data_IF_029172033076
#
_entry.id   IF_029172033076
#
_cell.length_a   1.000
_cell.length_b   1.000
_cell.length_c   1.000
_cell.angle_alpha   90.00
_cell.angle_beta   90.00
_cell.angle_gamma   90.00
#
_symmetry.space_group_name_H-M   'P 1'
#
loop_
_entity.id
_entity.type
_entity.pdbx_description
1 polymer ?
#
# COMPACT_ATOMS: atom_id res chain seq x y z
N UNK A 1 14.31 -9.68 -73.02
CA UNK A 1 13.82 -7.92 -72.37
C UNK A 1 12.92 -7.35 -71.58
N UNK A 2 13.18 -7.78 -70.18
CA UNK A 2 12.59 -6.97 -69.43
C UNK A 2 12.28 -5.50 -69.52
N UNK A 3 11.46 -4.69 -69.18
CA UNK A 3 11.21 -3.16 -69.35
C UNK A 3 11.41 -2.49 -68.25
N UNK A 4 12.49 -1.38 -68.04
CA UNK A 4 12.60 -0.78 -66.79
C UNK A 4 11.76 -0.21 -66.06
N UNK A 5 10.14 -0.19 -65.97
CA UNK A 5 9.28 0.56 -65.28
C UNK A 5 8.73 -0.83 -64.31
N UNK A 6 8.63 -2.18 -64.85
CA UNK A 6 8.72 -3.23 -63.29
C UNK A 6 9.57 -2.94 -62.24
N UNK A 7 10.77 -2.45 -62.45
CA UNK A 7 12.05 -2.48 -61.40
C UNK A 7 11.71 -1.25 -60.47
N UNK A 8 10.80 -0.54 -61.08
CA UNK A 8 10.63 1.22 -60.50
C UNK A 8 9.09 0.89 -59.33
N UNK A 9 8.33 0.31 -59.85
CA UNK A 9 7.12 -0.41 -59.11
C UNK A 9 7.18 -1.10 -58.00
N UNK A 10 7.96 -2.00 -57.74
CA UNK A 10 8.62 -2.83 -56.44
C UNK A 10 9.47 -2.16 -55.69
N UNK A 11 9.58 -1.11 -55.81
CA UNK A 11 11.29 0.01 -55.11
C UNK A 11 9.90 0.96 -54.44
N UNK A 12 8.46 1.69 -55.07
CA UNK A 12 7.95 2.08 -54.68
C UNK A 12 7.08 1.64 -53.40
N UNK A 13 6.75 -0.13 -53.70
CA UNK A 13 5.73 -0.30 -52.42
C UNK A 13 6.67 -0.67 -51.62
N UNK A 14 7.69 -1.28 -51.72
CA UNK A 14 9.03 -1.78 -50.68
C UNK A 14 9.24 -0.17 -49.96
N UNK A 15 9.59 0.68 -50.23
CA UNK A 15 9.60 2.33 -49.62
C UNK A 15 8.69 2.93 -48.95
N UNK A 16 7.09 2.64 -49.52
CA UNK A 16 5.88 2.64 -48.91
C UNK A 16 5.64 1.34 -47.42
N UNK A 17 6.01 0.57 -47.34
CA UNK A 17 6.31 -0.72 -46.49
C UNK A 17 6.58 -0.47 -45.25
N UNK A 18 7.84 -0.14 -45.85
CA UNK A 18 9.11 0.22 -44.43
C UNK A 18 8.57 2.05 -44.11
N UNK A 19 8.24 2.73 -44.55
CA UNK A 19 7.63 4.02 -44.16
C UNK A 19 6.71 3.95 -43.21
N UNK A 20 5.51 2.64 -43.57
CA UNK A 20 4.79 2.19 -42.59
C UNK A 20 5.10 1.80 -41.76
N UNK A 21 5.90 0.63 -41.66
CA UNK A 21 6.43 0.07 -40.78
C UNK A 21 7.14 0.67 -39.65
N UNK A 22 7.73 2.02 -40.07
CA UNK A 22 8.48 2.79 -39.34
C UNK A 22 7.30 3.99 -38.35
N UNK A 23 6.42 3.82 -39.01
CA UNK A 23 5.20 5.05 -38.45
C UNK A 23 4.51 4.20 -37.37
N UNK A 24 4.24 2.72 -38.12
CA UNK A 24 3.47 2.14 -36.30
C UNK A 24 4.57 1.42 -35.61
N UNK A 25 6.16 1.49 -35.99
CA UNK A 25 7.07 1.61 -34.94
C UNK A 25 6.58 2.02 -34.09
N UNK A 26 7.38 3.76 -34.31
CA UNK A 26 6.89 5.03 -33.82
C UNK A 26 5.79 5.06 -32.93
N UNK A 27 4.34 5.17 -33.42
CA UNK A 27 3.60 5.57 -32.54
C UNK A 27 3.70 4.05 -31.27
N UNK A 28 3.83 2.70 -31.71
CA UNK A 28 4.27 1.95 -30.66
C UNK A 28 5.06 2.06 -29.51
N UNK A 29 6.23 2.41 -30.17
CA UNK A 29 7.48 3.18 -29.11
C UNK A 29 6.96 4.12 -28.09
N UNK A 30 5.99 5.35 -28.62
CA UNK A 30 5.34 6.32 -28.48
C UNK A 30 4.58 6.06 -26.81
N UNK A 31 3.76 5.09 -27.13
CA UNK A 31 2.28 4.34 -26.39
C UNK A 31 3.15 3.50 -25.50
N UNK A 32 4.35 2.94 -25.81
CA UNK A 32 5.24 2.01 -24.27
C UNK A 32 5.61 3.34 -23.95
N UNK A 33 6.40 4.35 -24.35
CA UNK A 33 6.80 5.37 -23.52
C UNK A 33 5.46 5.91 -22.45
N UNK A 34 4.48 6.59 -22.86
CA UNK A 34 3.75 6.85 -22.50
C UNK A 34 3.31 6.25 -21.31
N UNK A 35 2.74 4.57 -21.80
CA UNK A 35 2.40 3.21 -20.56
C UNK A 35 3.34 3.98 -19.33
N UNK A 36 4.74 3.82 -19.66
CA UNK A 36 5.57 3.53 -18.85
C UNK A 36 5.64 4.83 -17.84
N UNK A 37 5.27 6.01 -18.30
CA UNK A 37 5.18 7.04 -17.42
C UNK A 37 4.14 7.01 -16.51
N UNK A 38 2.96 6.78 -17.27
CA UNK A 38 1.79 6.33 -16.45
C UNK A 38 1.43 5.29 -15.40
N UNK A 39 2.46 3.81 -16.00
CA UNK A 39 2.33 3.13 -14.92
C UNK A 39 2.42 2.94 -13.19
N UNK A 40 3.21 3.56 -12.68
CA UNK A 40 3.31 4.21 -10.90
C UNK A 40 2.07 5.01 -10.90
N UNK A 41 1.15 5.77 -11.70
CA UNK A 41 0.46 6.16 -11.01
C UNK A 41 -1.07 5.34 -10.88
N UNK A 42 -0.87 4.37 -12.17
CA UNK A 42 -1.87 3.50 -12.06
C UNK A 42 -2.43 2.99 -10.87
N UNK A 43 -1.60 2.55 -9.90
CA UNK A 43 -2.02 1.64 -8.70
C UNK A 43 -2.42 2.65 -7.84
N UNK A 44 -2.06 4.29 -7.48
CA UNK A 44 -2.40 4.86 -6.41
C UNK A 44 -4.17 5.53 -7.42
N UNK A 45 -4.11 5.40 -8.58
CA UNK A 45 -5.17 6.01 -9.27
C UNK A 45 -6.60 4.99 -9.21
N UNK A 46 -6.22 3.36 -9.40
CA UNK A 46 -7.01 2.61 -8.93
C UNK A 46 -7.31 2.37 -7.19
N UNK A 47 -6.43 2.38 -6.32
CA UNK A 47 -7.02 2.51 -4.72
C UNK A 47 -7.79 4.17 -4.54
N UNK A 48 -7.49 5.02 -5.45
CA UNK A 48 -8.53 6.30 -5.00
C UNK A 48 -9.57 5.97 -5.47
N UNK A 49 -9.91 5.24 -6.45
CA UNK A 49 -11.30 4.64 -7.29
C UNK A 49 -11.75 3.80 -6.45
N UNK A 50 -11.11 2.94 -5.68
CA UNK A 50 -12.04 1.80 -4.71
C UNK A 50 -12.45 2.54 -3.37
N UNK A 51 -11.79 3.43 -3.07
CA UNK A 51 -11.67 4.24 -1.84
C UNK A 51 -13.01 5.51 -2.32
N UNK A 52 -12.54 6.12 -3.23
CA UNK A 52 -14.40 6.68 -3.85
C UNK A 52 -15.34 6.30 -3.82
N UNK A 53 -15.64 5.11 -4.32
CA UNK A 53 -16.92 4.09 -4.24
C UNK A 53 -17.11 3.63 -3.10
N UNK A 54 -16.01 3.19 -2.20
CA UNK A 54 -16.36 2.48 -1.40
C UNK A 54 -16.90 3.28 -0.20
N UNK A 55 -16.27 4.42 0.35
CA UNK A 55 -16.62 5.68 0.48
C UNK A 55 -17.89 6.46 0.45
N UNK A 56 -18.23 6.40 -0.73
CA UNK A 56 -19.35 7.28 -1.35
C UNK A 56 -20.68 7.17 -0.25
N UNK A 57 -21.19 6.40 0.06
CA UNK A 57 -22.48 6.57 1.58
C UNK A 57 -21.77 7.19 2.56
N UNK A 58 -20.84 7.51 3.14
CA UNK A 58 -20.09 7.98 3.80
C UNK A 58 -19.82 10.00 3.49
N UNK A 59 -19.28 9.91 2.36
CA UNK A 59 -19.30 11.03 1.53
C UNK A 59 -20.58 11.48 1.51
N UNK A 60 -21.99 10.80 0.86
CA UNK A 60 -23.11 11.47 0.50
C UNK A 60 -24.06 11.87 2.17
N UNK A 61 -23.63 10.97 3.37
CA UNK A 61 -24.14 11.75 4.41
C UNK A 61 -23.11 12.68 4.50
N UNK A 62 -21.84 13.16 4.53
CA UNK A 62 -21.04 14.26 5.24
C UNK A 62 -21.61 15.61 4.39
N UNK A 63 -22.11 15.23 2.82
CA UNK A 63 -22.55 15.84 1.77
C UNK A 63 -24.37 16.37 2.22
N UNK A 64 -24.97 15.48 2.76
CA UNK A 64 -26.17 16.18 2.80
C UNK A 64 -26.14 17.16 4.41
N UNK A 65 -25.15 16.37 5.35
CA UNK A 65 -25.43 17.55 7.02
C UNK A 65 -24.50 18.64 6.70
N UNK A 66 -23.43 18.69 5.39
CA UNK A 66 -22.55 20.28 4.98
C UNK A 66 -23.67 21.10 4.22
N UNK A 67 -24.66 20.98 3.89
CA UNK A 67 -25.60 21.52 3.07
C UNK A 67 -25.25 21.41 1.71
N UNK A 68 -25.44 20.09 1.24
CA UNK A 68 -25.29 19.78 -0.32
C UNK A 68 -23.98 20.06 -0.73
N UNK A 69 -22.77 21.28 -0.22
CA UNK A 69 -21.39 21.52 -1.10
C UNK A 69 -20.80 20.48 -1.34
N UNK A 70 -20.80 19.97 -2.14
CA UNK A 70 -19.72 18.70 -2.79
C UNK A 70 -18.66 19.29 -2.42
N UNK A 71 -17.84 19.82 -2.59
CA UNK A 71 -16.14 20.28 -2.82
C UNK A 71 -15.84 20.35 -1.33
N UNK A 72 -17.42 20.89 -0.59
CA UNK A 72 -16.54 21.05 1.13
C UNK A 72 -16.39 19.28 2.00
N UNK A 73 -17.86 18.58 1.23
CA UNK A 73 -17.35 17.97 2.22
C UNK A 73 -16.62 16.86 1.41
N UNK A 74 -15.94 16.70 0.08
CA UNK A 74 -14.85 16.26 -0.11
C UNK A 74 -13.51 16.40 0.19
N UNK A 75 -13.36 17.72 0.75
CA UNK A 75 -12.62 18.27 1.53
C UNK A 75 -12.01 17.74 2.69
N UNK A 76 -13.17 17.69 3.34
CA UNK A 76 -13.49 17.42 4.81
C UNK A 76 -13.27 15.77 5.31
N UNK A 77 -13.67 15.29 3.84
CA UNK A 77 -13.67 13.87 3.89
C UNK A 77 -11.95 13.51 3.70
N UNK A 78 -11.59 14.20 2.78
CA UNK A 78 -10.37 13.88 2.42
C UNK A 78 -9.33 14.32 3.46
N UNK A 79 -9.48 15.66 4.36
CA UNK A 79 -8.67 16.25 5.41
C UNK A 79 -8.95 14.38 6.42
N UNK A 80 -10.27 14.20 7.09
CA UNK A 80 -10.28 13.26 7.95
C UNK A 80 -9.37 11.59 7.60
N UNK A 81 -9.43 11.57 6.65
CA UNK A 81 -8.91 10.31 5.88
C UNK A 81 -7.52 10.44 5.73
N UNK A 82 -6.80 11.43 5.20
CA UNK A 82 -5.74 11.53 5.60
C UNK A 82 -4.53 11.71 6.79
N UNK A 83 -5.87 12.52 8.03
CA UNK A 83 -5.28 12.42 9.40
C UNK A 83 -5.56 10.75 10.09
N UNK A 84 -6.65 10.06 9.82
CA UNK A 84 -6.81 8.84 10.18
C UNK A 84 -5.75 7.97 9.48
N UNK A 85 -4.85 7.56 8.49
CA UNK A 85 -3.67 7.25 7.81
C UNK A 85 -2.12 7.54 9.22
N UNK A 86 -2.09 9.34 8.70
CA UNK A 86 -0.92 9.68 8.99
C UNK A 86 -0.82 9.82 10.19
N UNK A 87 -1.77 10.02 11.24
CA UNK A 87 -1.61 9.86 12.44
C UNK A 87 -1.01 8.63 13.18
N UNK A 88 -1.59 7.35 12.88
CA UNK A 88 -0.88 6.77 13.95
C UNK A 88 0.82 5.83 12.89
N UNK A 89 0.83 6.59 11.53
CA UNK A 89 1.62 6.14 11.00
C UNK A 89 2.95 6.75 11.79
N UNK A 90 2.85 8.51 11.90
CA UNK A 90 3.96 9.41 12.01
C UNK A 90 4.21 8.81 13.81
N UNK A 91 2.95 8.34 14.84
CA UNK A 91 3.26 7.19 16.16
C UNK A 91 4.49 6.66 15.81
N UNK A 92 4.00 5.98 15.03
CA UNK A 92 4.65 4.22 14.73
C UNK A 92 6.21 5.06 14.34
N UNK A 93 6.51 5.88 13.81
CA UNK A 93 7.76 6.07 13.21
C UNK A 93 8.35 7.24 14.50
N UNK A 94 8.06 7.45 15.37
CA UNK A 94 8.46 8.32 16.65
C UNK A 94 9.13 7.29 17.41
N UNK A 95 7.58 6.14 17.59
CA UNK A 95 8.47 4.76 18.50
C UNK A 95 9.43 4.51 17.84
N UNK A 96 9.49 3.90 17.06
CA UNK A 96 11.00 3.66 16.22
C UNK A 96 11.82 4.06 16.45
N UNK A 97 12.11 5.35 16.07
CA UNK A 97 12.88 6.09 16.51
C UNK A 97 13.52 6.19 17.70
N UNK A 98 12.82 6.66 18.39
CA UNK A 98 12.98 6.89 20.11
C UNK A 98 13.37 5.20 20.60
N UNK A 99 12.98 4.13 20.18
CA UNK A 99 13.51 2.87 20.46
C UNK A 99 14.80 2.45 19.90
N UNK A 100 15.51 3.12 18.87
CA UNK A 100 16.64 2.64 18.28
C UNK A 100 17.45 4.21 19.24
N UNK A 101 16.96 5.25 19.72
CA UNK A 101 18.17 5.74 20.34
C UNK A 101 18.18 5.32 21.45
N UNK A 102 17.37 4.86 22.16
CA UNK A 102 17.35 4.45 23.97
C UNK A 102 18.26 2.85 23.34
N UNK A 103 18.20 2.07 22.53
CA UNK A 103 18.74 0.93 22.30
C UNK A 103 20.37 1.42 21.96
N UNK A 104 20.73 2.29 21.19
CA UNK A 104 22.27 2.57 20.94
C UNK A 104 22.84 3.30 22.15
N UNK A 105 22.07 3.88 23.04
CA UNK A 105 22.56 4.32 24.00
C UNK A 105 23.45 3.81 25.18
N UNK A 106 22.03 2.75 25.21
CA UNK A 106 22.13 1.61 26.32
C UNK A 106 23.21 0.85 25.96
N UNK A 107 23.53 0.24 24.55
CA UNK A 107 24.71 -0.51 24.29
C UNK A 107 25.90 0.02 24.53
N UNK A 108 25.83 1.35 24.41
CA UNK A 108 26.75 2.53 24.53
C UNK A 108 27.39 2.36 25.70
N UNK A 109 26.57 2.61 26.64
CA UNK A 109 26.90 2.97 28.16
C UNK A 109 27.11 1.68 28.75
N UNK A 110 27.19 0.47 28.00
CA UNK A 110 27.39 -1.02 28.62
C UNK A 110 26.58 -1.33 30.26
N UNK A 111 25.09 -0.85 29.65
CA UNK A 111 24.27 -1.21 30.54
C UNK A 111 23.19 -1.66 30.10
N UNK A 112 23.18 -2.56 29.13
CA UNK A 112 22.41 -3.43 28.86
C UNK A 112 23.03 -4.99 29.07
N UNK A 113 22.01 -5.40 30.42
CA UNK A 113 22.64 -6.61 31.02
C UNK A 113 21.48 -6.99 30.71
N UNK A 114 21.47 -8.53 30.48
CA UNK A 114 20.20 -9.32 29.77
C UNK A 114 20.01 -10.21 31.18
N UNK A 115 19.10 -10.44 32.19
CA UNK A 115 19.00 -10.92 33.12
C UNK A 115 19.09 -12.82 32.43
N UNK A 116 19.44 -13.54 33.69
CA UNK A 116 19.62 -15.29 33.68
C UNK A 116 18.14 -15.42 32.85
N UNK A 117 18.34 -16.62 32.04
CA UNK A 117 16.74 -17.16 31.37
C UNK A 117 16.25 -18.19 32.76
N UNK A 118 14.63 -17.64 33.00
CA UNK A 118 13.73 -18.45 33.47
C UNK A 118 13.77 -20.03 33.50
N UNK A 119 14.28 -20.74 34.52
CA UNK A 119 13.97 -22.30 34.25
C UNK A 119 13.14 -22.51 33.67
N UNK A 120 11.83 -22.15 34.12
CA UNK A 120 10.52 -22.43 33.00
C UNK A 120 10.69 -22.10 31.20
N UNK A 121 11.85 -21.40 30.84
CA UNK A 121 12.23 -21.60 29.58
C UNK A 121 12.76 -23.19 28.98
N UNK A 122 13.49 -23.43 29.85
CA UNK A 122 14.13 -24.81 29.12
C UNK A 122 13.10 -26.02 29.32
N UNK A 123 12.18 -26.11 29.61
CA UNK A 123 11.27 -27.15 29.69
C UNK A 123 9.90 -26.91 28.57
N UNK A 124 10.78 -25.80 27.56
CA UNK A 124 9.50 -26.08 26.23
C UNK A 124 10.13 -27.01 25.15
N UNK A 125 9.37 -28.05 25.04
CA UNK A 125 9.57 -29.21 24.17
C UNK A 125 9.90 -28.69 23.02
N UNK A 126 9.86 -27.98 22.44
CA UNK A 126 10.81 -27.45 21.01
C UNK A 126 12.19 -27.11 20.83
N UNK A 127 12.10 -25.28 21.65
CA UNK A 127 13.13 -24.82 21.32
C UNK A 127 13.69 -24.00 23.26
N UNK A 128 13.09 -24.85 24.06
CA UNK A 128 13.79 -24.40 25.33
C UNK A 128 15.12 -24.77 26.25
N UNK A 129 15.73 -25.91 25.74
CA UNK A 129 17.63 -26.16 25.70
C UNK A 129 18.25 -24.86 25.08
N UNK A 130 17.90 -25.08 23.61
CA UNK A 130 19.11 -24.05 22.69
C UNK A 130 18.70 -22.50 23.32
N UNK A 131 17.44 -21.93 23.49
CA UNK A 131 17.06 -20.64 23.83
C UNK A 131 17.53 -20.77 25.12
N UNK A 132 17.51 -21.28 26.14
CA UNK A 132 17.98 -21.16 27.42
C UNK A 132 19.75 -21.04 27.54
N UNK A 133 20.26 -22.02 26.86
CA UNK A 133 21.99 -22.11 26.33
C UNK A 133 21.99 -20.82 25.43
N UNK A 134 21.66 -20.10 24.77
CA UNK A 134 21.81 -18.70 23.96
C UNK A 134 21.73 -17.98 25.26
N UNK A 135 20.24 -17.76 25.61
CA UNK A 135 20.20 -16.88 26.67
C UNK A 135 20.99 -16.37 27.98
N UNK A 136 21.27 -17.80 28.39
CA UNK A 136 23.02 -17.43 29.80
C UNK A 136 24.06 -17.23 28.52
N UNK A 137 24.26 -17.64 27.45
CA UNK A 137 25.52 -16.92 26.99
C UNK A 137 25.17 -15.37 26.44
N UNK A 138 23.94 -14.42 26.69
CA UNK A 138 23.76 -13.37 26.28
C UNK A 138 24.01 -12.54 27.57
N UNK A 139 23.54 -13.78 28.45
CA UNK A 139 23.62 -12.72 29.99
C UNK A 139 24.66 -12.18 30.53
N UNK A 140 25.84 -13.90 30.22
CA UNK A 140 26.85 -13.60 30.31
C UNK A 140 28.02 -12.63 29.99
N UNK A 141 28.30 -13.09 28.42
CA UNK A 141 28.94 -11.93 27.80
C UNK A 141 27.97 -11.58 26.59
N UNK A 142 27.10 -10.41 26.56
CA UNK A 142 26.25 -9.94 25.69
C UNK A 142 27.59 -9.44 24.47
N UNK A 143 28.71 -9.04 24.49
CA UNK A 143 29.67 -8.52 23.41
C UNK A 143 29.83 -9.77 22.65
N UNK A 144 30.06 -10.67 23.52
CA UNK A 144 30.40 -12.18 22.61
C UNK A 144 29.60 -12.90 21.73
N UNK A 145 28.08 -12.46 22.26
CA UNK A 145 27.02 -13.42 21.72
C UNK A 145 26.68 -12.30 20.64
N UNK A 146 26.73 -11.15 20.46
CA UNK A 146 26.04 -10.04 19.48
C UNK A 146 27.26 -10.72 18.34
N UNK A 147 28.26 -10.74 18.21
CA UNK A 147 29.38 -10.49 17.69
C UNK A 147 28.91 -11.91 16.38
N UNK A 148 28.55 -13.09 17.39
CA UNK A 148 28.01 -14.59 16.69
C UNK A 148 26.84 -13.83 16.31
N UNK A 149 26.09 -13.24 16.45
CA UNK A 149 24.63 -13.32 15.98
C UNK A 149 24.44 -12.51 14.84
N UNK A 150 25.50 -11.46 14.80
CA UNK A 150 25.79 -9.86 14.49
C UNK A 150 25.27 -10.19 12.80
N UNK A 151 26.11 -10.86 11.88
CA UNK A 151 25.14 -11.02 10.24
C UNK A 151 24.04 -11.62 10.66
N UNK A 152 23.42 -12.44 11.04
CA UNK A 152 21.70 -12.63 11.07
C UNK A 152 21.30 -11.22 11.44
N UNK A 153 21.58 -10.43 12.27
CA UNK A 153 20.71 -9.43 12.70
C UNK A 153 21.22 -8.04 11.74
N UNK A 154 22.32 -8.10 11.09
CA UNK A 154 23.01 -7.24 10.18
C UNK A 154 21.20 -7.51 8.70
N UNK A 155 21.44 -9.16 8.42
CA UNK A 155 20.17 -9.52 7.34
C UNK A 155 19.10 -9.43 7.63
N UNK A 156 18.69 -9.52 9.13
CA UNK A 156 17.30 -9.03 9.65
C UNK A 156 17.02 -7.85 9.79
N UNK A 157 18.03 -6.87 9.71
CA UNK A 157 18.11 -5.27 9.81
C UNK A 157 17.80 -5.29 8.11
N UNK A 158 18.85 -5.43 7.38
CA UNK A 158 18.41 -5.66 6.02
C UNK A 158 16.99 -5.41 5.21
N UNK A 159 16.45 -6.58 5.64
CA UNK A 159 14.89 -7.23 5.59
C UNK A 159 13.97 -6.32 6.05
N UNK A 160 14.12 -5.65 7.37
CA UNK A 160 13.24 -5.06 8.03
C UNK A 160 13.11 -3.75 7.45
N UNK A 161 14.50 -3.28 7.11
CA UNK A 161 13.93 -1.62 6.54
C UNK A 161 14.00 -1.24 4.96
N UNK A 162 14.59 -2.61 4.31
CA UNK A 162 13.34 -2.94 2.85
C UNK A 162 11.73 -2.72 2.80
N UNK A 163 11.70 -3.26 3.72
CA UNK A 163 10.02 -3.98 4.31
C UNK A 163 9.30 -2.48 4.89
N UNK A 164 10.13 -1.68 6.06
CA UNK A 164 9.52 -0.51 6.13
C UNK A 164 9.83 0.84 4.87
N UNK A 165 11.19 0.61 4.33
CA UNK A 165 10.84 1.49 3.24
C UNK A 165 9.38 1.11 2.22
N UNK A 166 9.24 0.09 1.60
CA UNK A 166 8.40 -0.59 0.95
C UNK A 166 7.21 -0.39 1.53
N UNK A 167 6.92 -0.32 3.14
CA UNK A 167 5.49 0.26 3.72
C UNK A 167 5.25 1.57 3.67
N UNK A 168 6.86 2.15 3.62
CA UNK A 168 6.77 4.39 3.88
C UNK A 168 5.95 4.23 2.25
N UNK A 169 6.64 3.80 1.15
CA UNK A 169 6.22 4.16 -0.32
C UNK A 169 4.76 4.07 -0.45
N UNK A 170 4.27 2.27 0.03
CA UNK A 170 2.74 1.58 0.38
C UNK A 170 2.09 3.54 0.49
N UNK A 171 2.26 3.52 2.12
CA UNK A 171 1.56 4.91 2.71
C UNK A 171 1.26 6.29 2.11
N UNK A 172 2.88 6.47 1.29
CA UNK A 172 3.00 7.52 0.21
C UNK A 172 1.96 7.79 -1.01
N UNK A 173 1.77 6.18 -1.58
CA UNK A 173 0.56 6.00 -2.19
C UNK A 173 -0.84 5.98 -1.62
N UNK A 174 -0.90 5.10 -0.42
CA UNK A 174 -2.55 5.69 -0.27
C UNK A 174 -2.66 7.44 0.05
N UNK A 175 -2.04 8.10 0.42
CA UNK A 175 -2.18 9.59 0.97
C UNK A 175 -2.06 10.21 -0.81
N UNK A 176 -1.74 9.56 -1.88
CA UNK A 176 -2.15 10.27 -3.18
C UNK A 176 -3.67 9.80 -3.78
N UNK A 177 -3.66 8.48 -3.25
CA UNK A 177 -4.75 8.31 -3.68
C UNK A 177 -5.85 8.43 -2.93
N UNK A 178 -6.30 8.97 -1.63
CA UNK A 178 -6.54 9.58 -1.08
C UNK A 178 -7.18 11.05 -1.48
N UNK A 179 -6.00 11.68 -1.78
CA UNK A 179 -6.57 12.89 -2.44
C UNK A 179 -6.91 12.43 -4.03
N UNK A 180 -6.91 11.79 -4.55
CA UNK A 180 -7.00 11.27 -5.78
C UNK A 180 -8.83 10.94 -5.47
N UNK A 181 -9.17 10.19 -4.47
CA UNK A 181 -10.37 9.95 -4.08
C UNK A 181 -11.18 11.30 -3.35
N UNK A 182 -10.71 12.39 -3.08
CA UNK A 182 -11.06 13.34 -2.45
C UNK A 182 -11.24 14.41 -3.77
N UNK A 183 -10.82 14.31 -4.93
CA UNK A 183 -10.77 14.70 -5.87
C UNK A 183 -11.91 14.15 -6.73
N UNK A 184 -12.37 13.00 -7.06
CA UNK A 184 -13.17 11.99 -7.27
C UNK A 184 -14.40 12.49 -6.97
N UNK A 185 -14.51 12.45 -5.41
CA UNK A 185 -16.28 12.57 -4.82
C UNK A 185 -16.17 14.07 -5.28
N UNK A 186 -15.21 15.02 -4.66
CA UNK A 186 -15.58 16.24 -5.49
C UNK A 186 -16.86 16.50 -6.70
N UNK A 187 -16.17 15.87 -7.48
CA UNK A 187 -17.23 15.49 -9.04
C UNK A 187 -17.79 14.42 -9.04
N UNK A 188 -18.19 13.78 -8.21
CA UNK A 188 -18.76 12.56 -8.33
C UNK A 188 -19.93 12.21 -9.70
N UNK A 189 -20.77 13.33 -9.53
CA UNK A 189 -21.32 13.23 -10.89
C UNK A 189 -20.76 12.89 -11.87
N UNK A 190 -19.65 14.26 -12.23
CA UNK A 190 -18.80 14.30 -13.53
C UNK A 190 -18.40 12.49 -13.74
N UNK A 191 -17.87 12.13 -12.65
CA UNK A 191 -17.09 10.72 -12.41
C UNK A 191 -17.96 9.49 -12.92
N UNK A 192 -18.98 9.69 -12.03
CA UNK A 192 -20.28 8.64 -12.48
C UNK A 192 -20.54 8.77 -14.18
N UNK A 193 -20.65 9.76 -14.28
CA UNK A 193 -21.28 10.16 -16.04
C UNK A 193 -20.27 9.01 -16.87
N UNK A 194 -18.46 9.65 -16.81
CA UNK A 194 -17.46 9.16 -17.28
C UNK A 194 -17.32 7.65 -17.43
N UNK A 195 -17.37 7.39 -15.83
CA UNK A 195 -17.22 5.98 -15.63
C UNK A 195 -18.65 4.99 -16.81
N UNK A 196 -20.04 5.76 -16.92
CA UNK A 196 -20.93 4.86 -17.43
C UNK A 196 -20.56 5.00 -19.04
N UNK A 197 -20.18 6.28 -19.23
CA UNK A 197 -19.78 6.36 -20.71
C UNK A 197 -18.78 5.71 -21.58
N UNK A 198 -17.83 5.57 -20.56
CA UNK A 198 -16.59 4.80 -20.30
C UNK A 198 -17.23 3.12 -20.66
N UNK A 199 -17.80 2.46 -19.89
CA UNK A 199 -18.78 1.04 -20.02
C UNK A 199 -19.54 1.01 -20.94
N UNK A 200 -19.99 2.01 -21.54
CA UNK A 200 -20.82 1.25 -22.49
C UNK A 200 -20.62 1.73 -23.92
N UNK A 201 -19.03 2.31 -23.85
CA UNK A 201 -18.06 2.08 -24.68
C UNK A 201 -17.28 1.38 -25.17
N UNK A 202 -17.13 0.42 -23.93
CA UNK A 202 -16.22 -1.03 -24.22
C UNK A 202 -17.36 -2.34 -23.93
N UNK A 203 -18.53 -2.15 -23.50
CA UNK A 203 -19.36 -3.41 -23.64
C UNK A 203 -20.82 -3.10 -24.02
N UNK A 204 -21.01 -1.77 -24.56
CA UNK A 204 -22.43 -1.36 -25.56
C UNK A 204 -23.39 -1.22 -24.67
N UNK A 205 -24.41 -1.87 -24.82
CA UNK A 205 -25.86 -1.57 -24.27
C UNK A 205 -25.99 -1.82 -22.69
N UNK A 206 -24.97 -2.47 -22.31
CA UNK A 206 -25.30 -3.24 -20.85
C UNK A 206 -24.12 -2.46 -20.14
N UNK A 207 -23.36 -1.47 -20.65
CA UNK A 207 -22.12 -1.00 -20.02
C UNK A 207 -22.62 -0.78 -18.64
N UNK A 208 -23.82 0.64 -18.27
CA UNK A 208 -24.18 0.92 -17.18
C UNK A 208 -24.33 -0.32 -16.44
N UNK A 209 -25.06 -1.64 -16.73
CA UNK A 209 -24.97 -2.87 -15.50
C UNK A 209 -23.96 -3.18 -15.29
N UNK A 210 -22.86 -3.27 -16.15
CA UNK A 210 -21.80 -3.93 -15.63
C UNK A 210 -20.74 -2.53 -14.99
N UNK A 211 -21.10 -0.87 -15.27
CA UNK A 211 -20.04 -0.50 -14.30
C UNK A 211 -21.23 -0.21 -13.14
N UNK A 212 -22.38 -0.51 -12.64
CA UNK A 212 -23.24 -0.54 -11.26
C UNK A 212 -22.70 -1.83 -10.85
N UNK A 213 -23.00 -2.91 -11.36
CA UNK A 213 -22.37 -3.78 -10.63
C UNK A 213 -20.72 -4.22 -10.30
N UNK A 214 -19.59 -3.51 -10.88
CA UNK A 214 -18.30 -3.08 -10.50
C UNK A 214 -18.29 -2.62 -9.14
N UNK A 215 -18.97 -1.43 -9.28
CA UNK A 215 -19.00 -0.29 -8.08
C UNK A 215 -19.90 -1.43 -6.80
N UNK A 216 -21.00 -2.15 -7.02
CA UNK A 216 -21.41 -2.68 -6.10
C UNK A 216 -20.70 -3.75 -5.80
N UNK A 217 -19.67 -4.55 -6.03
CA UNK A 217 -18.63 -5.79 -5.89
C UNK A 217 -17.73 -4.67 -5.10
N UNK A 218 -17.26 -3.83 -5.64
CA UNK A 218 -16.11 -3.01 -5.10
C UNK A 218 -16.14 -2.43 -3.27
N UNK A 219 -17.89 -2.23 -3.32
CA UNK A 219 -17.72 -1.83 -2.46
C UNK A 219 -18.33 -2.81 -1.14
N UNK A 220 -18.50 -3.67 -1.72
CA UNK A 220 -18.84 -5.05 -1.02
C UNK A 220 -18.13 -5.78 -0.31
N UNK A 221 -16.68 -6.01 -1.31
CA UNK A 221 -15.53 -6.22 -0.84
C UNK A 221 -14.92 -5.42 0.29
N UNK A 222 -14.43 -4.27 0.45
CA UNK A 222 -14.15 -2.81 1.22
C UNK A 222 -14.91 -2.97 2.09
N UNK A 223 -16.18 -3.56 2.23
CA UNK A 223 -17.05 -3.59 3.46
C UNK A 223 -16.60 -4.85 4.26
N UNK A 224 -16.58 -6.21 3.34
CA UNK A 224 -16.02 -7.04 3.88
C UNK A 224 -14.91 -6.84 4.51
N UNK A 225 -13.36 -6.31 4.21
CA UNK A 225 -12.45 -6.31 4.81
C UNK A 225 -12.25 -5.17 5.99
N UNK A 226 -13.23 -4.25 5.88
CA UNK A 226 -13.09 -3.31 7.11
C UNK A 226 -14.05 -4.33 8.36
N UNK A 227 -14.75 -5.15 7.73
CA UNK A 227 -15.77 -5.71 8.75
C UNK A 227 -14.71 -6.86 9.52
N UNK A 228 -14.10 -7.41 8.64
CA UNK A 228 -13.25 -8.05 9.44
C UNK A 228 -11.91 -7.58 10.10
N UNK A 229 -11.53 -6.38 9.81
CA UNK A 229 -10.75 -5.41 10.37
C UNK A 229 -11.27 -4.73 11.78
N UNK A 230 -12.28 -5.21 12.16
CA UNK A 230 -12.95 -4.91 13.02
C UNK A 230 -13.09 -5.68 14.03
N UNK A 231 -13.57 -6.57 13.46
CA UNK A 231 -13.44 -7.97 13.96
C UNK A 231 -12.31 -7.68 14.89
N UNK A 232 -11.08 -8.07 14.18
CA UNK A 232 -9.86 -8.55 14.42
C UNK A 232 -9.39 -7.58 15.49
N UNK A 233 -9.45 -6.09 15.15
CA UNK A 233 -9.13 -5.02 15.96
C UNK A 233 -9.59 -5.50 17.56
N UNK A 234 -11.21 -5.77 17.63
CA UNK A 234 -12.04 -5.93 18.91
C UNK A 234 -11.02 -6.86 19.65
N UNK A 235 -11.18 -8.32 18.53
CA UNK A 235 -10.32 -9.58 19.59
C UNK A 235 -9.18 -9.47 19.46
N UNK A 236 -7.71 -8.62 18.97
CA UNK A 236 -6.91 -8.12 19.80
C UNK A 236 -6.95 -7.58 20.69
N UNK A 237 -7.92 -6.34 20.88
CA UNK A 237 -7.75 -5.77 22.34
C UNK A 237 -8.34 -6.41 23.27
N UNK A 238 -9.22 -7.47 23.14
CA UNK A 238 -9.82 -8.39 24.25
C UNK A 238 -8.82 -9.15 24.66
N UNK A 239 -7.82 -9.92 23.73
CA UNK A 239 -6.55 -10.54 24.03
C UNK A 239 -5.48 -9.77 25.09
N UNK A 240 -5.07 -8.88 24.30
CA UNK A 240 -4.48 -7.60 25.24
C UNK A 240 -4.69 -7.29 26.31
N UNK A 241 -5.86 -7.01 26.60
CA UNK A 241 -6.45 -6.98 27.93
C UNK A 241 -6.44 -7.63 29.04
N UNK A 242 -6.69 -9.22 28.85
CA UNK A 242 -6.71 -10.39 28.95
C UNK A 242 -5.05 -10.58 29.34
N UNK A 243 -3.78 -9.99 28.94
CA UNK A 243 -2.62 -10.19 29.14
C UNK A 243 -2.07 -9.18 29.77
N UNK A 244 -3.27 -8.00 30.32
CA UNK A 244 -2.30 -6.92 31.04
C UNK A 244 -1.42 -5.78 30.56
N UNK A 245 -1.58 -5.93 29.49
CA UNK A 245 -0.54 -5.48 28.67
C UNK A 245 -1.44 -3.96 28.15
N UNK A 246 -0.37 -3.16 29.01
CA UNK A 246 -0.84 -1.40 28.70
C UNK A 246 -1.03 -0.64 27.62
N UNK A 247 -2.40 -0.11 27.51
CA UNK A 247 -2.79 0.57 25.96
C UNK A 247 -3.38 -0.40 25.18
N UNK A 248 -3.87 -1.33 25.90
CA UNK A 248 -4.31 -2.79 24.74
C UNK A 248 -5.53 -2.20 23.65
N UNK A 249 -6.06 -0.66 24.32
CA UNK A 249 -7.09 -0.30 23.03
C UNK A 249 -6.39 1.03 22.09
N UNK A 250 -5.47 0.73 21.94
CA UNK A 250 -4.48 1.49 21.40
C UNK A 250 -3.98 0.59 20.60
N UNK A 251 -3.58 -0.65 20.44
CA UNK A 251 -2.75 -1.30 19.57
C UNK A 251 -3.67 -2.84 19.32
N UNK A 252 -5.19 -2.31 19.46
CA UNK A 252 -5.81 -3.43 18.78
C UNK A 252 -6.47 -2.63 17.48
#
# INVERSE_FOLDING_TARGET
MSTPTQASNGKLSAQRAVEVAIRIGLVFLLAAWCFLIVEPFIIPILWGMIIAIASYPIFQWMQAKLGGRNKLAATVFTLLALALLITPTAMLLDTVADTTHRLSVALQDGRLTIPPPPASVSEWPVVGKELSAFWSSASKNLGATLTTIAPYLKESASWLLSTAAGAGIGVLQFVISIVIAGVILANAAGFGGFLNALATKLVGDRGEEFATLASKTVRSVAQGVLGVALIQSLLAGVGLLAADVPGAGLWA
#
